data_IF_304903525182
#
_entry.id   IF_304903525182
#
_cell.length_a   1.000
_cell.length_b   1.000
_cell.length_c   1.000
_cell.angle_alpha   90.00
_cell.angle_beta   90.00
_cell.angle_gamma   90.00
#
_symmetry.space_group_name_H-M   'P 1'
#
loop_
_entity.id
_entity.type
_entity.pdbx_description
1 polymer ?
#
# COMPACT_ATOMS: atom_id res chain seq x y z
N UNK A 1 -8.44 17.64 -3.79
CA UNK A 1 -6.68 17.33 -4.00
C UNK A 1 -6.46 16.32 -3.31
N UNK A 2 -6.39 16.74 -2.18
CA UNK A 2 -5.96 15.70 -1.43
C UNK A 2 -6.51 14.48 -1.91
N UNK A 3 -7.61 14.64 -1.59
CA UNK A 3 -8.19 13.19 -1.98
C UNK A 3 -7.50 12.59 -2.75
N UNK A 4 -6.91 12.98 -4.10
CA UNK A 4 -6.67 12.39 -5.23
C UNK A 4 -5.32 11.74 -4.55
N UNK A 5 -4.12 12.37 -3.96
CA UNK A 5 -3.08 12.00 -3.17
C UNK A 5 -2.99 10.95 -2.02
N UNK A 6 -4.47 10.49 -1.57
CA UNK A 6 -4.83 9.03 -0.85
C UNK A 6 -4.60 8.26 -1.79
N UNK A 7 -4.42 8.24 -2.49
CA UNK A 7 -4.36 7.37 -4.20
C UNK A 7 -3.62 7.34 -5.03
N UNK A 8 -2.09 7.46 -3.92
CA UNK A 8 -0.71 7.94 -4.66
C UNK A 8 -0.76 6.58 -5.41
N UNK A 9 0.17 6.28 -6.31
CA UNK A 9 0.70 5.34 -6.93
C UNK A 9 1.65 4.88 -6.33
N UNK A 10 2.31 4.89 -5.36
CA UNK A 10 3.10 4.30 -4.44
C UNK A 10 1.76 3.19 -4.11
N UNK A 11 1.51 3.97 -3.31
CA UNK A 11 0.44 2.95 -2.37
C UNK A 11 -0.20 2.32 -3.07
N UNK A 12 -0.97 2.13 -4.11
CA UNK A 12 -1.35 1.29 -5.32
C UNK A 12 -0.06 0.02 -5.41
N UNK A 13 1.09 0.21 -5.65
CA UNK A 13 1.88 -0.83 -6.28
C UNK A 13 1.99 -1.85 -4.83
N UNK A 14 2.56 -0.96 -3.79
CA UNK A 14 2.33 -1.48 -2.41
C UNK A 14 1.32 -2.91 -2.03
N UNK A 15 -0.37 -2.30 -2.27
CA UNK A 15 -1.35 -3.46 -2.54
C UNK A 15 -0.83 -4.17 -3.43
N UNK A 16 -0.60 -4.07 -4.74
CA UNK A 16 -0.52 -5.07 -5.81
C UNK A 16 0.90 -5.69 -5.50
N UNK A 17 1.67 -5.76 -4.56
CA UNK A 17 2.78 -5.99 -4.25
C UNK A 17 2.88 -7.26 -3.27
N UNK A 18 1.73 -6.42 -2.44
CA UNK A 18 1.11 -7.75 -1.12
C UNK A 18 0.34 -8.33 -1.29
N UNK A 19 -0.91 -8.06 -2.34
CA UNK A 19 -1.74 -8.50 -2.14
C UNK A 19 -2.33 -9.70 -3.78
N UNK A 20 -1.41 -9.25 -4.80
CA UNK A 20 -1.62 -10.34 -5.64
C UNK A 20 -0.04 -10.99 -6.02
N UNK A 21 0.82 -10.35 -5.43
CA UNK A 21 2.25 -10.88 -6.08
C UNK A 21 2.80 -11.43 -4.73
N UNK A 22 1.83 -11.60 -3.60
CA UNK A 22 2.82 -12.48 -2.76
C UNK A 22 3.94 -11.82 -1.83
N UNK A 23 4.39 -10.83 -2.34
CA UNK A 23 5.59 -10.39 -1.63
C UNK A 23 5.42 -9.84 0.00
N UNK A 24 6.61 -10.21 0.37
CA UNK A 24 7.11 -9.40 2.04
C UNK A 24 7.01 -8.23 1.70
N UNK A 25 7.14 -7.88 2.86
CA UNK A 25 6.96 -6.57 3.29
C UNK A 25 8.75 -6.01 2.57
N UNK A 26 9.43 -6.88 3.20
CA UNK A 26 10.91 -6.61 3.04
C UNK A 26 11.10 -6.94 1.22
N UNK A 27 10.19 -7.93 0.82
CA UNK A 27 10.75 -8.09 -0.74
C UNK A 27 9.92 -6.54 -1.31
N UNK A 28 8.71 -5.94 -0.95
CA UNK A 28 8.21 -5.58 -1.61
C UNK A 28 9.45 -3.61 -1.95
N UNK A 29 9.77 -3.49 -0.67
CA UNK A 29 10.77 -2.31 -0.56
C UNK A 29 11.76 -2.79 -1.15
N UNK A 30 12.43 -3.53 -1.72
CA UNK A 30 13.72 -3.88 -2.46
C UNK A 30 13.13 -3.92 -4.06
N UNK A 31 11.71 -4.26 -3.98
CA UNK A 31 11.28 -4.01 -5.64
C UNK A 31 10.99 -3.00 -6.03
N UNK A 32 10.73 -2.36 -4.89
CA UNK A 32 10.09 -0.60 -5.22
C UNK A 32 10.90 0.43 -4.96
N UNK A 33 12.14 -0.38 -4.49
CA UNK A 33 13.56 1.15 -3.80
C UNK A 33 13.35 1.70 -2.87
N UNK A 34 12.29 1.08 -2.10
CA UNK A 34 11.92 1.77 -0.65
C UNK A 34 12.52 1.33 0.24
N UNK A 35 12.61 1.98 1.99
CA UNK A 35 12.89 1.12 3.15
C UNK A 35 11.68 0.91 3.17
N UNK A 36 11.98 -0.28 4.06
CA UNK A 36 10.78 -1.37 4.68
C UNK A 36 10.00 -0.40 5.63
N UNK A 37 10.35 0.58 6.14
CA UNK A 37 9.39 1.65 7.18
C UNK A 37 8.74 2.01 6.59
N UNK A 38 9.02 2.31 5.38
CA UNK A 38 8.32 3.03 4.32
C UNK A 38 6.86 2.69 3.52
N UNK A 39 7.52 0.90 3.21
CA UNK A 39 6.53 -0.08 2.57
C UNK A 39 5.82 -0.26 3.96
N UNK A 40 5.87 -0.52 4.67
CA UNK A 40 5.27 -0.68 5.83
C UNK A 40 4.34 0.34 6.61
N UNK A 41 4.16 1.57 6.71
CA UNK A 41 3.33 2.34 6.13
C UNK A 41 2.55 2.80 5.50
N UNK A 42 2.96 2.70 4.28
CA UNK A 42 2.03 2.40 2.56
C UNK A 42 1.45 1.78 3.28
N UNK A 43 1.77 0.49 3.58
CA UNK A 43 0.89 -1.07 3.31
C UNK A 43 -0.51 -0.51 4.48
N UNK A 44 0.21 -0.29 5.58
CA UNK A 44 -0.84 0.00 6.73
C UNK A 44 -2.07 1.08 6.53
N UNK A 45 -1.81 2.05 5.53
CA UNK A 45 -2.62 3.34 5.38
C UNK A 45 -3.42 2.74 4.03
N UNK A 46 -3.14 2.06 2.97
CA UNK A 46 -3.44 1.38 2.28
C UNK A 46 -4.68 0.26 2.46
N UNK A 47 -4.42 -0.63 4.08
CA UNK A 47 -5.12 -1.29 4.18
C UNK A 47 -6.10 -0.62 4.84
N UNK A 48 -5.91 0.70 5.70
CA UNK A 48 -6.94 0.76 6.14
C UNK A 48 -7.91 1.68 5.41
N UNK A 49 -7.90 2.11 4.27
CA UNK A 49 -8.82 2.95 3.26
C UNK A 49 -9.73 1.26 2.80
N UNK A 50 -8.53 0.21 2.58
CA UNK A 50 -9.84 -1.11 2.35
C UNK A 50 -10.55 -1.54 2.62
N UNK A 51 -10.06 -1.67 3.91
CA UNK A 51 -11.03 -1.80 5.62
C UNK A 51 -12.31 -0.62 5.46
N UNK A 52 -11.71 0.76 5.40
CA UNK A 52 -13.06 1.82 5.61
C UNK A 52 -13.78 1.61 4.70
N UNK A 53 -13.74 1.17 2.94
CA UNK A 53 -14.44 1.25 2.13
C UNK A 53 -15.50 -0.12 2.03
N UNK A 54 -15.16 -0.70 2.76
CA UNK A 54 -15.72 -2.10 2.89
C UNK A 54 -16.57 -2.12 3.76
N UNK A 55 -16.19 -1.09 5.04
CA UNK A 55 -17.31 -1.28 5.73
C UNK A 55 -18.48 -0.15 5.67
N UNK A 56 -17.95 0.67 4.66
CA UNK A 56 -19.27 1.59 4.21
C UNK A 56 -20.23 0.79 2.93
N UNK A 57 -19.89 -0.24 2.61
CA UNK A 57 -20.24 -0.96 1.97
C UNK A 57 -21.52 -1.78 2.48
#
# INVERSE_FOLDING_TARGET
MEDLEADSPRQREVVEHRFFGGFSIEETAQLMGLGQATVKRDWKLARAKLYAGLKQS
#
